data_IF_769168355571
#
_entry.id   IF_769168355571
#
_cell.length_a   1.000
_cell.length_b   1.000
_cell.length_c   1.000
_cell.angle_alpha   90.00
_cell.angle_beta   90.00
_cell.angle_gamma   90.00
#
_symmetry.space_group_name_H-M   'P 1'
#
loop_
_entity.id
_entity.type
_entity.pdbx_description
1 polymer ?
#
# COMPACT_ATOMS: atom_id res chain seq x y z
N UNK A 1 -63.73 18.74 37.16
CA UNK A 1 -63.22 17.66 36.04
C UNK A 1 -62.46 17.97 35.51
N UNK A 2 -61.56 17.84 35.08
CA UNK A 2 -59.97 18.07 34.49
C UNK A 2 -59.32 19.27 34.24
N UNK A 3 -58.07 18.92 35.00
CA UNK A 3 -57.21 20.28 35.57
C UNK A 3 -56.24 19.60 34.29
N UNK A 4 -55.63 20.69 33.33
CA UNK A 4 -54.70 20.62 32.09
C UNK A 4 -53.23 20.62 32.88
N UNK A 5 -52.59 19.81 33.21
CA UNK A 5 -51.17 20.00 33.50
C UNK A 5 -50.13 20.09 32.27
N UNK A 6 -49.38 21.38 32.29
CA UNK A 6 -48.53 21.68 30.92
C UNK A 6 -46.98 20.82 31.88
N UNK A 7 -46.80 19.90 31.16
CA UNK A 7 -45.29 19.63 31.65
C UNK A 7 -44.27 20.31 31.11
N UNK A 8 -42.96 21.70 31.62
CA UNK A 8 -42.27 21.58 31.16
C UNK A 8 -40.82 20.79 31.52
N UNK A 9 -40.04 20.89 30.70
CA UNK A 9 -38.91 19.81 30.38
C UNK A 9 -38.33 20.67 31.41
N UNK A 10 -37.02 20.29 32.05
CA UNK A 10 -36.12 21.20 33.33
C UNK A 10 -34.91 21.20 31.95
N UNK A 11 -34.27 22.36 32.11
CA UNK A 11 -32.78 22.65 31.41
C UNK A 11 -31.82 22.03 32.37
N UNK A 12 -30.84 20.94 31.91
CA UNK A 12 -29.98 20.65 32.78
C UNK A 12 -28.59 20.60 31.97
N UNK A 13 -27.98 21.08 33.01
CA UNK A 13 -26.27 21.97 32.87
C UNK A 13 -25.59 21.52 31.79
N UNK A 14 -24.93 21.94 30.70
CA UNK A 14 -23.59 21.37 30.11
C UNK A 14 -22.06 21.29 31.29
N UNK A 15 -22.10 20.52 31.45
CA UNK A 15 -20.37 20.30 32.16
C UNK A 15 -19.74 19.21 32.24
N UNK A 16 -19.13 18.32 31.23
CA UNK A 16 -18.35 17.78 31.26
C UNK A 16 -17.74 17.87 29.70
N UNK A 17 -16.42 18.04 29.76
CA UNK A 17 -15.51 18.04 29.17
C UNK A 17 -14.83 17.33 27.59
N UNK A 18 -14.61 17.99 26.52
CA UNK A 18 -14.83 17.39 25.68
C UNK A 18 -13.26 16.54 25.73
N UNK A 19 -12.70 15.83 26.87
CA UNK A 19 -11.45 15.12 27.16
C UNK A 19 -11.85 13.67 27.69
N UNK A 20 -13.17 13.28 27.51
CA UNK A 20 -13.62 11.94 27.36
C UNK A 20 -14.59 11.23 26.76
N UNK A 21 -14.17 11.64 25.21
CA UNK A 21 -14.75 10.57 24.30
C UNK A 21 -13.57 10.39 23.51
N UNK A 22 -12.19 9.98 24.03
CA UNK A 22 -10.88 9.60 23.86
C UNK A 22 -10.33 8.41 23.03
N UNK A 23 -11.34 7.51 23.55
CA UNK A 23 -10.77 5.44 23.23
C UNK A 23 -11.42 4.95 22.47
N UNK A 24 -12.14 5.40 21.18
CA UNK A 24 -12.88 4.45 20.48
C UNK A 24 -12.93 4.45 18.69
N UNK A 25 -11.88 5.26 18.87
CA UNK A 25 -11.71 5.50 16.61
C UNK A 25 -10.00 5.44 16.57
N UNK A 26 -9.43 5.12 17.23
CA UNK A 26 -8.07 4.24 16.88
C UNK A 26 -7.72 3.25 15.82
N UNK A 27 -8.51 2.93 15.32
CA UNK A 27 -8.45 1.67 13.73
C UNK A 27 -8.78 2.66 12.46
N UNK A 28 -8.33 2.75 12.02
CA UNK A 28 -8.31 2.92 9.95
C UNK A 28 -8.44 4.53 9.72
N UNK A 29 -7.77 4.40 8.42
CA UNK A 29 -7.51 5.87 8.35
C UNK A 29 -6.19 6.71 8.76
N UNK A 30 -5.14 6.15 8.60
CA UNK A 30 -4.02 6.87 8.17
C UNK A 30 -4.00 8.14 7.11
N UNK A 31 -3.69 9.21 7.36
CA UNK A 31 -3.07 10.40 7.17
C UNK A 31 -3.05 10.86 5.44
N UNK A 32 -4.11 11.60 5.20
CA UNK A 32 -3.89 12.98 4.56
C UNK A 32 -2.78 13.77 4.84
N UNK A 33 -1.96 13.58 5.58
CA UNK A 33 -0.85 14.51 6.44
C UNK A 33 0.07 15.29 5.55
N UNK A 34 0.68 14.08 4.24
CA UNK A 34 1.98 14.75 3.91
C UNK A 34 1.60 15.31 2.17
N UNK A 35 0.01 15.17 1.78
CA UNK A 35 -0.10 16.46 0.60
C UNK A 35 -0.56 17.34 1.61
N UNK A 36 -0.71 17.93 2.69
CA UNK A 36 -0.46 19.06 3.11
C UNK A 36 1.22 19.57 3.08
N UNK A 37 1.71 19.16 3.36
CA UNK A 37 3.17 19.36 3.61
C UNK A 37 3.91 19.84 2.10
N UNK A 38 3.37 19.05 0.58
CA UNK A 38 3.86 19.72 -0.52
C UNK A 38 2.92 20.51 -1.23
N UNK A 39 1.81 20.53 -0.52
CA UNK A 39 1.13 22.13 -1.42
C UNK A 39 1.43 23.18 -1.09
N UNK A 40 2.28 23.36 -0.53
CA UNK A 40 3.35 25.22 -0.52
C UNK A 40 3.91 25.79 -1.63
N UNK A 41 4.42 24.97 -2.22
CA UNK A 41 4.53 25.34 -3.62
C UNK A 41 3.96 25.50 -4.90
N UNK A 42 3.40 26.50 -4.70
CA UNK A 42 1.88 26.83 -5.48
C UNK A 42 2.41 27.16 -7.14
N UNK A 43 2.48 26.40 -8.27
CA UNK A 43 2.74 26.39 -9.50
C UNK A 43 1.65 25.22 -10.16
N UNK A 44 0.74 25.99 -11.34
CA UNK A 44 0.22 24.75 -12.14
C UNK A 44 0.85 24.46 -12.96
N UNK A 45 0.95 23.35 -13.08
CA UNK A 45 1.99 22.27 -13.58
C UNK A 45 1.02 20.89 -15.27
N UNK A 46 1.69 21.33 -16.22
CA UNK A 46 1.09 20.69 -17.06
C UNK A 46 1.82 19.10 -16.81
N UNK A 47 1.62 18.11 -17.56
CA UNK A 47 1.59 16.48 -17.31
C UNK A 47 2.91 16.35 -17.65
N UNK A 48 3.34 16.01 -16.06
CA UNK A 48 4.62 15.57 -16.12
C UNK A 48 4.81 13.76 -16.14
N UNK A 49 6.10 13.45 -17.09
CA UNK A 49 5.58 12.12 -16.82
C UNK A 49 6.32 11.45 -15.92
N UNK A 50 5.97 10.37 -15.85
CA UNK A 50 5.89 9.83 -14.24
C UNK A 50 7.59 9.32 -14.19
N UNK A 51 8.16 9.44 -12.87
CA UNK A 51 9.41 9.22 -12.42
C UNK A 51 9.53 8.41 -11.18
N UNK A 52 10.14 7.12 -12.00
CA UNK A 52 10.00 6.04 -10.84
C UNK A 52 10.62 6.52 -8.99
N UNK A 53 10.42 6.17 -8.41
CA UNK A 53 10.81 6.50 -6.99
C UNK A 53 12.07 5.41 -6.89
N UNK A 54 13.32 6.59 -6.75
CA UNK A 54 14.62 6.31 -6.38
C UNK A 54 14.92 6.85 -5.26
N UNK A 55 15.55 5.67 -4.27
CA UNK A 55 16.26 5.78 -3.29
C UNK A 55 17.91 6.33 -4.13
N UNK A 56 18.34 7.17 -3.02
CA UNK A 56 20.18 7.75 -3.41
C UNK A 56 21.03 6.87 -2.38
N UNK A 57 22.39 6.98 -3.70
CA UNK A 57 23.37 6.35 -3.13
C UNK A 57 24.04 7.06 -2.53
N UNK A 58 24.18 6.67 -1.56
CA UNK A 58 25.42 7.47 -0.45
C UNK A 58 26.72 7.55 -1.15
N UNK A 59 27.35 8.33 -1.37
CA UNK A 59 28.53 8.78 -2.08
C UNK A 59 29.87 9.24 -1.03
N UNK A 60 29.52 8.96 0.31
CA UNK A 60 30.17 9.44 1.51
C UNK A 60 31.25 8.09 1.89
N UNK A 61 32.43 8.45 2.45
CA UNK A 61 33.23 7.72 2.95
C UNK A 61 32.55 7.06 4.57
N UNK A 62 32.63 5.58 4.23
CA UNK A 62 31.91 5.40 5.98
C UNK A 62 32.64 3.96 6.72
N UNK A 63 32.70 4.00 7.61
CA UNK A 63 33.38 2.92 8.61
C UNK A 63 33.24 1.49 7.44
N UNK A 64 33.81 0.43 8.51
CA UNK A 64 34.13 -1.01 7.26
C UNK A 64 32.65 -1.14 7.98
N UNK A 65 31.80 -1.37 9.30
CA UNK A 65 30.99 -2.31 9.73
C UNK A 65 30.25 -1.38 8.52
N UNK A 66 29.78 0.05 8.69
CA UNK A 66 28.66 0.77 7.89
C UNK A 66 28.78 0.38 6.69
N UNK A 67 29.93 0.00 5.83
CA UNK A 67 30.30 -0.47 4.45
C UNK A 67 29.35 -1.95 4.28
N UNK A 68 29.75 -2.50 5.66
CA UNK A 68 29.26 -4.48 5.56
C UNK A 68 27.97 -4.54 5.30
N UNK A 69 27.11 -3.69 6.49
CA UNK A 69 25.70 -2.92 6.56
C UNK A 69 25.37 -2.42 5.28
N UNK A 70 25.48 -1.86 3.97
CA UNK A 70 25.17 -0.62 3.25
C UNK A 70 24.75 -2.87 2.13
N UNK A 71 26.20 -3.51 2.08
CA UNK A 71 26.21 -4.63 1.08
C UNK A 71 25.17 -5.61 1.73
N UNK A 72 24.99 -5.56 2.87
CA UNK A 72 23.98 -6.62 3.73
C UNK A 72 22.36 -6.21 3.52
N UNK A 73 22.26 -4.34 3.45
CA UNK A 73 20.98 -4.41 2.64
C UNK A 73 20.40 -4.11 1.62
N UNK A 74 21.78 -4.54 0.68
CA UNK A 74 21.54 -4.42 -0.69
C UNK A 74 21.08 -5.38 -1.20
N UNK A 75 22.05 -6.12 -0.43
CA UNK A 75 21.41 -8.06 -1.31
C UNK A 75 20.24 -8.61 -0.39
N UNK A 76 19.54 -8.11 0.68
CA UNK A 76 18.07 -7.99 0.75
C UNK A 76 17.01 -7.91 0.37
N UNK A 77 17.56 -6.04 -0.18
CA UNK A 77 16.50 -5.91 -1.24
C UNK A 77 16.54 -6.60 -2.24
N UNK A 78 17.67 -6.73 -2.80
CA UNK A 78 18.01 -7.57 -3.90
C UNK A 78 16.78 -9.04 -4.14
N UNK A 79 16.69 -9.27 -2.94
CA UNK A 79 16.31 -10.85 -2.52
C UNK A 79 14.38 -10.50 -2.58
N UNK A 80 14.11 -8.96 -2.39
CA UNK A 80 12.97 -9.14 -1.59
C UNK A 80 12.14 -8.67 -3.00
N UNK A 81 13.27 -8.08 -4.06
CA UNK A 81 12.69 -7.18 -5.25
C UNK A 81 12.48 -8.33 -6.36
N UNK A 82 13.36 -9.66 -6.12
CA UNK A 82 13.47 -10.67 -7.20
C UNK A 82 11.74 -11.51 -6.16
N UNK A 83 11.37 -11.72 -5.33
CA UNK A 83 10.37 -12.34 -4.97
C UNK A 83 9.06 -11.04 -5.82
N UNK A 84 8.66 -9.89 -4.76
CA UNK A 84 8.23 -9.23 -5.19
C UNK A 84 8.37 -7.98 -6.19
N UNK A 85 8.72 -8.50 -7.30
CA UNK A 85 9.04 -6.78 -8.38
C UNK A 85 8.30 -5.71 -8.62
N UNK A 86 7.09 -5.80 -8.28
CA UNK A 86 5.91 -5.06 -8.51
C UNK A 86 5.02 -4.46 -7.20
N UNK A 87 5.29 -3.73 -6.74
CA UNK A 87 4.20 -3.37 -5.39
C UNK A 87 2.26 -3.13 -5.64
N UNK A 88 1.84 -3.39 -4.89
CA UNK A 88 0.50 -2.80 -4.90
C UNK A 88 0.02 -2.00 -4.55
N UNK A 89 0.83 -0.98 -4.46
CA UNK A 89 0.32 0.79 -4.03
C UNK A 89 1.55 1.54 -4.90
N UNK A 90 2.36 0.95 -6.17
CA UNK A 90 3.00 2.11 -6.64
C UNK A 90 2.45 2.34 -8.28
N UNK A 91 2.11 3.60 -8.45
CA UNK A 91 1.68 3.90 -10.14
C UNK A 91 2.12 3.24 -10.85
N UNK A 92 3.57 2.89 -11.13
CA UNK A 92 4.29 2.23 -12.26
C UNK A 92 3.97 1.12 -12.27
N UNK A 93 3.90 0.01 -11.35
CA UNK A 93 3.57 -1.16 -11.11
C UNK A 93 2.12 -1.63 -10.86
N UNK A 94 1.16 -0.72 -10.75
CA UNK A 94 -0.31 -1.02 -10.64
C UNK A 94 -0.57 -0.73 -12.37
N UNK A 95 0.30 0.13 -12.93
CA UNK A 95 0.23 0.24 -14.72
C UNK A 95 0.83 -0.80 -15.59
N UNK A 96 1.70 -0.78 -15.13
CA UNK A 96 2.38 -1.66 -15.88
C UNK A 96 2.21 -3.34 -15.93
N UNK A 97 1.56 -3.80 -14.68
CA UNK A 97 0.72 -5.02 -14.55
C UNK A 97 -0.55 -5.18 -14.79
N UNK A 98 -1.10 -4.00 -14.92
CA UNK A 98 -2.70 -3.51 -15.20
C UNK A 98 -3.97 -4.27 -13.83
N UNK A 99 -3.21 -3.56 -12.80
CA UNK A 99 -3.43 -3.77 -11.55
C UNK A 99 -3.50 -5.02 -11.06
N UNK A 100 -2.48 -5.88 -11.80
CA UNK A 100 -2.31 -7.23 -10.64
C UNK A 100 -1.50 -7.20 -9.57
N UNK A 101 -0.91 -6.51 -9.68
CA UNK A 101 0.21 -5.67 -8.55
C UNK A 101 -0.56 -6.18 -7.31
N UNK A 102 -1.95 -5.24 -7.04
CA UNK A 102 -2.70 -5.03 -6.28
C UNK A 102 -3.59 -5.95 -5.67
N UNK A 103 -3.98 -7.19 -6.90
CA UNK A 103 -4.64 -8.37 -6.82
C UNK A 103 -3.25 -8.86 -6.00
N UNK A 104 -2.49 -9.51 -6.14
CA UNK A 104 -1.53 -10.22 -5.70
C UNK A 104 -0.98 -9.54 -3.94
N UNK A 105 -1.29 -8.40 -4.08
CA UNK A 105 -1.46 -7.64 -2.74
C UNK A 105 -2.24 -8.10 -1.95
N UNK A 106 -3.76 -8.37 -2.56
CA UNK A 106 -4.77 -8.46 -1.97
C UNK A 106 -5.08 -10.15 -1.16
N UNK A 107 -3.97 -10.82 -2.23
CA UNK A 107 -4.33 -12.29 -2.13
C UNK A 107 -2.86 -12.46 -0.80
N UNK A 108 -2.11 -11.71 -0.74
CA UNK A 108 -1.15 -11.95 0.53
C UNK A 108 -1.79 -11.60 1.96
N UNK A 109 -2.41 -10.40 2.21
CA UNK A 109 -3.14 -9.74 2.88
C UNK A 109 -3.90 -10.50 3.62
N UNK A 110 -5.38 -11.23 2.87
CA UNK A 110 -6.31 -11.89 3.40
C UNK A 110 -6.23 -13.30 3.25
N UNK A 111 -6.49 -13.85 4.26
CA UNK A 111 -6.43 -14.89 5.12
C UNK A 111 -7.05 -16.15 4.51
N UNK A 112 -8.21 -15.96 3.97
CA UNK A 112 -9.32 -16.78 3.27
C UNK A 112 -9.03 -17.43 2.01
N UNK A 113 -8.10 -16.57 0.96
CA UNK A 113 -7.57 -17.49 0.14
C UNK A 113 -6.12 -17.96 0.41
N UNK A 114 -5.60 -18.41 1.76
CA UNK A 114 -4.63 -19.56 1.84
C UNK A 114 -5.07 -20.76 2.68
N UNK A 115 -4.64 -21.58 2.21
CA UNK A 115 -4.29 -23.15 2.75
C UNK A 115 -3.26 -23.56 3.51
N UNK A 116 -3.62 -24.16 5.07
CA UNK A 116 -2.30 -24.71 5.70
C UNK A 116 -1.63 -24.08 6.31
N UNK A 117 -2.07 -22.16 6.86
CA UNK A 117 -1.18 -22.06 7.09
C UNK A 117 -1.22 -22.49 8.83
N UNK A 118 0.34 -22.70 9.27
CA UNK A 118 0.20 -24.04 11.04
C UNK A 118 -0.08 -22.25 11.97
N UNK A 119 -0.81 -22.43 12.76
CA UNK A 119 -0.66 -21.96 13.90
C UNK A 119 0.14 -21.37 14.83
N UNK A 120 0.24 -20.35 14.81
CA UNK A 120 1.64 -19.47 15.35
C UNK A 120 2.91 -19.32 14.95
N UNK A 121 2.86 -19.33 13.32
CA UNK A 121 3.71 -19.69 12.44
C UNK A 121 4.49 -17.98 12.74
N UNK A 122 5.40 -17.39 12.60
CA UNK A 122 6.19 -16.45 13.09
C UNK A 122 5.52 -15.15 12.01
N UNK A 123 4.89 -14.24 12.15
CA UNK A 123 3.86 -13.27 11.31
C UNK A 123 5.24 -12.77 9.62
N UNK A 124 6.26 -12.18 10.06
CA UNK A 124 7.52 -12.29 9.54
C UNK A 124 8.17 -13.30 8.67
N UNK A 125 8.11 -14.38 8.98
CA UNK A 125 8.42 -15.48 7.95
C UNK A 125 7.42 -16.35 7.09
N UNK A 126 6.09 -16.09 7.31
CA UNK A 126 4.87 -16.77 7.19
C UNK A 126 4.57 -15.45 6.14
N UNK A 127 4.91 -13.72 6.56
CA UNK A 127 4.62 -13.30 4.78
C UNK A 127 5.67 -13.10 3.94
N UNK A 128 6.99 -13.89 4.32
CA UNK A 128 8.14 -14.13 3.14
C UNK A 128 7.75 -15.38 2.46
N UNK A 129 7.22 -16.30 3.30
CA UNK A 129 6.75 -17.29 2.67
C UNK A 129 5.58 -17.08 1.58
N UNK A 130 4.40 -16.23 1.80
CA UNK A 130 2.98 -15.98 0.84
C UNK A 130 4.08 -15.07 -0.32
N UNK A 131 4.34 -14.02 0.34
CA UNK A 131 5.70 -13.75 -0.71
C UNK A 131 6.31 -14.55 -1.91
N UNK A 132 6.76 -15.48 -1.83
CA UNK A 132 7.08 -16.49 -2.33
C UNK A 132 5.96 -17.33 -3.34
N UNK A 133 5.07 -17.51 -2.66
CA UNK A 133 3.74 -18.13 -4.33
C UNK A 133 3.27 -17.03 -4.68
N UNK A 134 2.52 -15.71 -4.06
CA UNK A 134 2.00 -15.00 -4.68
C UNK A 134 2.52 -13.53 -5.35
N UNK A 135 4.16 -13.05 -4.99
CA UNK A 135 4.82 -12.41 -5.57
C UNK A 135 4.03 -11.11 -5.67
N UNK A 136 3.43 -11.00 -4.20
CA UNK A 136 2.78 -9.60 -4.04
C UNK A 136 2.74 -9.21 -2.69
N UNK A 137 2.37 -7.62 -2.58
CA UNK A 137 3.03 -6.56 -1.24
C UNK A 137 3.19 -5.46 -1.36
N UNK A 138 2.58 -4.75 -0.64
CA UNK A 138 3.05 -3.54 -0.57
C UNK A 138 4.34 -2.84 0.27
N UNK A 139 4.39 -1.70 0.76
CA UNK A 139 5.32 -1.17 1.13
C UNK A 139 5.58 -1.97 2.96
N UNK A 140 4.51 -2.13 3.53
CA UNK A 140 4.65 -2.56 5.18
C UNK A 140 4.67 -4.40 4.68
N UNK A 141 4.56 -4.93 3.70
CA UNK A 141 4.72 -6.51 3.27
C UNK A 141 6.20 -6.37 2.65
N UNK A 142 7.07 -5.71 2.10
CA UNK A 142 8.22 -5.97 1.42
C UNK A 142 9.03 -5.63 2.91
N UNK A 143 8.81 -4.37 3.77
CA UNK A 143 10.00 -3.91 4.86
C UNK A 143 9.46 -5.46 5.95
N UNK A 144 8.03 -6.10 6.01
CA UNK A 144 8.38 -7.65 7.07
C UNK A 144 9.21 -8.22 6.13
N UNK A 145 8.60 -8.55 4.90
CA UNK A 145 10.04 -9.34 4.04
C UNK A 145 11.51 -9.04 4.40
N UNK A 146 11.44 -8.09 4.16
CA UNK A 146 13.21 -7.26 4.35
C UNK A 146 13.48 -8.19 6.00
N UNK A 147 12.77 -7.75 7.08
CA UNK A 147 12.75 -7.73 8.45
C UNK A 147 13.65 -9.40 8.14
N UNK A 148 12.02 -10.44 7.63
CA UNK A 148 12.43 -11.74 7.74
C UNK A 148 14.16 -12.36 7.28
N UNK A 149 14.05 -11.74 6.27
CA UNK A 149 15.99 -11.93 5.32
C UNK A 149 16.65 -11.69 6.34
N UNK A 150 16.76 -10.28 6.73
CA UNK A 150 17.40 -9.73 7.98
C UNK A 150 17.79 -10.53 8.90
N UNK A 151 16.22 -10.79 9.67
CA UNK A 151 16.42 -11.42 10.51
C UNK A 151 17.48 -12.97 10.65
N UNK A 152 16.99 -13.81 9.76
CA UNK A 152 17.68 -15.23 9.16
C UNK A 152 19.18 -14.99 8.32
N UNK A 153 19.77 -13.30 8.48
CA UNK A 153 21.22 -13.57 8.53
C UNK A 153 21.83 -13.84 9.47
N UNK A 154 23.33 -14.26 9.49
CA UNK A 154 24.09 -14.23 10.59
C UNK A 154 24.92 -13.25 10.59
N UNK A 155 24.74 -12.13 10.60
CA UNK A 155 25.55 -11.12 10.44
C UNK A 155 25.94 -10.49 12.20
N UNK A 156 25.10 -11.05 13.31
CA UNK A 156 24.83 -10.54 14.70
C UNK A 156 25.03 -8.78 14.64
N UNK A 157 23.93 -8.15 13.43
CA UNK A 157 23.68 -7.05 13.48
C UNK A 157 22.39 -6.64 14.66
N UNK A 158 22.07 -5.53 15.21
CA UNK A 158 20.62 -5.23 15.42
C UNK A 158 19.48 -4.43 14.06
N UNK A 159 18.50 -5.13 13.84
CA UNK A 159 17.72 -4.53 13.33
C UNK A 159 16.63 -4.27 13.78
N UNK A 160 15.45 -2.93 13.13
CA UNK A 160 14.89 -2.73 13.91
C UNK A 160 13.37 -2.50 12.50
N UNK A 161 12.23 -2.75 12.63
CA UNK A 161 11.31 -2.48 11.66
C UNK A 161 10.52 -1.68 12.17
N UNK A 162 10.44 -0.61 11.27
CA UNK A 162 10.19 0.84 11.85
C UNK A 162 9.17 1.69 10.81
N UNK A 163 7.84 2.34 11.02
CA UNK A 163 7.53 2.95 10.46
C UNK A 163 7.71 4.60 11.25
N UNK A 164 7.54 5.85 10.71
CA UNK A 164 7.52 6.85 10.46
C UNK A 164 6.30 7.38 10.97
N UNK A 165 6.51 8.23 12.18
CA UNK A 165 5.21 8.71 12.78
C UNK A 165 4.29 9.60 11.57
N UNK A 166 3.24 9.72 11.35
CA UNK A 166 2.14 10.20 10.64
C UNK A 166 2.26 10.01 8.92
N UNK A 167 2.92 9.27 8.77
CA UNK A 167 3.94 8.63 7.28
C UNK A 167 3.34 7.05 7.28
N UNK A 168 2.33 6.61 6.83
CA UNK A 168 2.34 5.45 6.20
C UNK A 168 3.31 4.64 5.19
N UNK A 169 4.33 4.51 6.02
CA UNK A 169 5.59 3.84 5.45
C UNK A 169 6.66 3.18 6.02
N UNK A 170 6.93 1.71 5.94
CA UNK A 170 7.62 0.77 6.56
C UNK A 170 8.91 0.62 6.20
N UNK A 171 9.78 0.69 6.66
CA UNK A 171 11.20 0.26 6.13
C UNK A 171 12.33 -0.68 7.35
N UNK A 172 13.54 -1.23 7.45
CA UNK A 172 14.07 -1.86 8.19
C UNK A 172 15.59 -1.01 8.65
N UNK A 173 15.68 -0.95 9.67
CA UNK A 173 17.13 0.08 10.22
C UNK A 173 18.18 -1.64 10.12
N UNK A 174 19.49 -1.37 10.01
CA UNK A 174 19.88 -1.88 10.48
C UNK A 174 21.83 -0.60 11.48
N UNK A 175 21.26 -1.23 12.50
CA UNK A 175 22.46 -0.50 13.49
C UNK A 175 22.03 -0.78 14.99
N UNK A 176 22.61 -0.21 15.94
CA UNK A 176 22.52 -0.24 17.12
C UNK A 176 21.70 1.24 17.86
N UNK A 177 21.77 1.09 19.08
CA UNK A 177 21.55 2.46 20.17
C UNK A 177 22.85 3.36 20.19
N UNK A 178 23.85 2.58 21.06
CA UNK A 178 24.73 3.05 21.00
C UNK A 178 25.61 3.93 20.11
N UNK A 179 24.94 3.57 18.61
CA UNK A 179 26.13 3.84 17.47
C UNK A 179 24.96 5.19 17.22
N UNK A 180 26.34 6.31 16.39
CA UNK A 180 25.39 7.38 16.02
C UNK A 180 24.94 7.43 15.01
N UNK A 181 23.21 7.76 14.66
CA UNK A 181 22.42 7.42 13.87
C UNK A 181 23.35 7.56 12.43
N UNK A 182 23.86 8.03 12.13
CA UNK A 182 24.72 8.54 10.59
C UNK A 182 25.82 7.50 10.30
N UNK A 183 25.04 6.08 11.14
CA UNK A 183 26.17 4.98 10.81
C UNK A 183 25.04 3.65 10.62
N UNK A 184 23.63 4.35 10.88
CA UNK A 184 22.45 3.22 10.44
C UNK A 184 21.99 3.25 9.27
N UNK A 185 21.81 1.69 8.33
CA UNK A 185 21.38 1.57 7.40
C UNK A 185 20.36 1.25 7.11
N UNK A 186 19.25 2.01 5.81
CA UNK A 186 18.10 1.38 5.61
C UNK A 186 17.90 0.06 4.77
N UNK A 187 17.42 -0.90 4.93
CA UNK A 187 17.21 -1.71 4.08
C UNK A 187 15.04 -1.46 3.49
N UNK A 188 15.41 -0.53 2.47
CA UNK A 188 13.91 -0.52 2.06
C UNK A 188 13.72 -1.02 0.64
N UNK A 189 13.46 -1.74 0.76
CA UNK A 189 12.42 -2.67 -0.88
C UNK A 189 11.83 -1.74 -1.88
N UNK A 190 10.75 -1.16 -0.99
CA UNK A 190 9.62 -0.92 -1.41
C UNK A 190 10.16 -0.23 -3.10
N UNK A 191 10.64 1.01 -2.97
CA UNK A 191 10.70 2.07 -3.93
C UNK A 191 11.07 1.00 -5.49
N UNK A 192 10.37 1.84 -6.59
CA UNK A 192 10.33 1.28 -8.08
C UNK A 192 12.25 0.31 -8.37
N UNK A 193 13.07 1.65 -7.76
CA UNK A 193 14.39 1.65 -7.82
C UNK A 193 15.22 1.78 -6.43
N UNK A 194 15.21 0.47 -5.68
CA UNK A 194 15.48 0.98 -4.35
C UNK A 194 17.22 0.39 -4.15
N UNK A 195 17.51 0.93 -3.35
CA UNK A 195 19.09 1.10 -3.02
C UNK A 195 19.23 1.28 -1.39
N UNK A 196 19.98 0.36 -1.20
CA UNK A 196 20.83 0.52 0.59
C UNK A 196 21.02 1.80 0.74
N UNK A 197 20.94 2.78 1.56
CA UNK A 197 21.42 3.48 1.83
C UNK A 197 21.74 4.01 3.33
N UNK A 198 22.44 4.96 3.96
CA UNK A 198 22.08 6.07 5.57
C UNK A 198 21.52 6.14 5.76
N UNK A 199 20.83 5.82 7.07
CA UNK A 199 19.28 6.51 7.49
C UNK A 199 19.25 7.67 7.41
N UNK A 200 20.21 8.86 7.51
CA UNK A 200 20.12 10.46 6.89
C UNK A 200 20.25 10.60 5.22
N UNK A 201 20.71 9.60 4.73
CA UNK A 201 20.35 9.96 3.04
C UNK A 201 19.22 9.18 2.90
N UNK A 202 18.38 8.69 3.56
CA UNK A 202 16.70 7.98 3.30
C UNK A 202 15.53 9.10 3.73
N UNK A 203 15.09 8.92 2.28
CA UNK A 203 13.44 10.25 2.16
C UNK A 203 13.07 10.38 2.94
N UNK A 204 12.22 9.60 3.86
CA UNK A 204 11.64 9.67 5.09
C UNK A 204 12.35 9.73 6.37
N UNK A 205 13.80 10.38 6.47
CA UNK A 205 14.35 10.94 7.49
C UNK A 205 13.71 11.21 8.37
N UNK A 206 14.03 11.36 9.81
CA UNK A 206 12.99 11.72 10.87
C UNK A 206 13.66 12.07 12.23
N UNK A 207 13.29 12.48 13.18
CA UNK A 207 13.91 12.30 14.48
C UNK A 207 13.57 11.09 15.12
N UNK A 208 14.63 10.69 15.91
CA UNK A 208 14.36 9.37 16.57
C UNK A 208 12.95 8.73 16.82
N UNK A 209 12.94 9.85 17.86
CA UNK A 209 11.13 9.80 18.69
C UNK A 209 9.88 9.79 18.13
N UNK A 210 10.11 9.78 16.11
CA UNK A 210 9.43 10.05 16.03
C UNK A 210 9.48 8.87 15.31
N UNK A 211 10.17 7.68 14.88
CA UNK A 211 10.12 6.46 15.07
C UNK A 211 9.29 5.51 15.96
N UNK A 212 8.46 4.59 14.81
CA UNK A 212 7.50 3.90 15.32
C UNK A 212 8.03 2.66 14.93
N UNK A 213 8.73 2.09 16.16
CA UNK A 213 9.67 0.47 16.09
C UNK A 213 8.15 -0.74 16.27
N UNK A 214 8.22 -1.33 15.33
CA UNK A 214 7.19 -2.66 15.49
C UNK A 214 7.74 -3.70 15.37
N UNK A 215 8.82 -3.87 15.51
CA UNK A 215 10.19 -5.01 16.11
C UNK A 215 11.73 -4.66 16.11
N UNK A 216 11.78 -5.20 16.97
CA UNK A 216 13.29 -4.91 17.35
C UNK A 216 13.74 -6.13 17.38
N UNK A 217 15.44 -6.64 16.72
CA UNK A 217 15.93 -8.08 16.83
C UNK A 217 17.41 -8.06 16.90
N UNK A 218 18.18 -8.56 17.29
CA UNK A 218 19.52 -8.93 16.80
C UNK A 218 19.48 -10.43 15.93
N UNK A 219 19.87 -10.31 14.65
CA UNK A 219 20.07 -11.46 13.89
C UNK A 219 20.90 -12.50 14.56
N UNK A 220 20.36 -13.46 14.51
CA UNK A 220 20.86 -14.82 14.79
C UNK A 220 20.80 -15.93 14.09
N UNK A 221 20.54 -15.92 12.65
CA UNK A 221 20.79 -16.78 11.41
C UNK A 221 19.51 -17.77 11.45
N UNK A 222 18.41 -17.72 12.23
CA UNK A 222 17.30 -18.36 12.32
C UNK A 222 16.18 -17.43 11.18
N UNK A 223 15.80 -18.57 10.65
CA UNK A 223 14.30 -17.95 9.77
C UNK A 223 14.02 -19.62 9.26
N UNK A 224 12.05 -19.83 9.43
CA UNK A 224 11.55 -20.73 9.02
C UNK A 224 10.80 -20.36 7.40
N UNK A 225 10.57 -19.19 6.98
CA UNK A 225 10.09 -19.35 5.81
C UNK A 225 10.24 -20.15 4.98
N UNK A 226 11.59 -20.64 4.59
CA UNK A 226 11.43 -21.63 3.30
C UNK A 226 10.46 -22.76 4.32
N UNK A 227 10.96 -23.28 5.44
CA UNK A 227 9.92 -24.43 5.79
C UNK A 227 8.23 -24.44 5.83
N UNK A 228 8.44 -22.92 5.54
CA UNK A 228 6.72 -22.26 5.65
C UNK A 228 6.03 -22.42 4.30
N UNK A 229 7.07 -22.19 3.43
CA UNK A 229 6.46 -21.84 2.01
C UNK A 229 6.04 -23.35 1.79
N UNK A 230 6.65 -24.55 2.00
CA UNK A 230 6.23 -25.67 1.69
C UNK A 230 5.12 -25.86 2.60
N UNK A 231 4.60 -25.61 3.29
CA UNK A 231 3.43 -25.82 4.44
C UNK A 231 1.94 -25.32 3.70
N UNK A 232 2.23 -24.04 3.45
CA UNK A 232 1.28 -22.68 2.42
C UNK A 232 1.29 -23.12 1.47
N UNK A 233 -0.03 -23.22 1.21
CA UNK A 233 -0.41 -22.68 -0.23
C UNK A 233 -1.50 -22.06 -0.98
N UNK A 234 -1.89 -21.54 -1.68
CA UNK A 234 -3.07 -20.47 -2.33
C UNK A 234 -4.20 -22.11 -2.35
N UNK A 235 -5.76 -21.33 -2.00
CA UNK A 235 -6.48 -22.37 -2.57
C UNK A 235 -7.27 -21.66 -3.77
N UNK A 236 -8.32 -22.43 -4.75
CA UNK A 236 -8.64 -21.84 -5.78
C UNK A 236 -8.91 -20.67 -6.07
N UNK A 237 -9.46 -19.84 -5.66
CA UNK A 237 -9.94 -18.81 -5.35
C UNK A 237 -8.71 -17.48 -5.35
N UNK A 238 -7.89 -18.06 -4.31
CA UNK A 238 -6.52 -17.20 -3.84
C UNK A 238 -5.28 -17.49 -5.71
N UNK A 239 -5.13 -18.60 -6.35
CA UNK A 239 -4.49 -18.56 -7.49
C UNK A 239 -5.61 -17.98 -8.46
N UNK A 240 -6.85 -17.73 -8.81
CA UNK A 240 -7.24 -17.02 -9.48
C UNK A 240 -7.08 -15.55 -9.43
N UNK A 241 -7.38 -15.01 -8.43
CA UNK A 241 -7.02 -13.56 -8.04
C UNK A 241 -5.73 -13.11 -8.47
N UNK A 242 -4.48 -13.58 -7.20
CA UNK A 242 -3.43 -13.56 -7.72
C UNK A 242 -2.77 -13.64 -9.35
N UNK A 243 -3.59 -14.39 -9.96
CA UNK A 243 -2.91 -14.05 -11.63
C UNK A 243 -4.42 -13.46 -12.52
N UNK A 244 -5.18 -12.82 -11.70
CA UNK A 244 -5.92 -11.88 -12.33
C UNK A 244 -5.36 -10.09 -12.39
N UNK A 245 -5.99 -9.83 -13.90
CA UNK A 245 -5.61 -8.68 -14.05
C UNK A 245 -6.94 -7.95 -14.98
N UNK A 246 -6.73 -6.90 -15.10
CA UNK A 246 -7.67 -5.80 -15.89
C UNK A 246 -8.10 -6.51 -17.37
N UNK A 247 -6.79 -7.01 -17.86
CA UNK A 247 -6.17 -7.89 -19.26
C UNK A 247 -7.34 -8.50 -19.96
N UNK A 248 -7.86 -9.52 -18.75
CA UNK A 248 -9.34 -10.37 -18.22
C UNK A 248 -10.34 -9.55 -19.27
N UNK A 249 -10.93 -8.15 -19.07
CA UNK A 249 -12.05 -7.46 -19.22
C UNK A 249 -11.41 -6.68 -20.64
N UNK A 250 -10.10 -7.30 -21.26
CA UNK A 250 -9.60 -6.13 -22.71
C UNK A 250 -11.09 -6.59 -24.00
N UNK A 251 -11.89 -7.76 -23.59
CA UNK A 251 -12.93 -7.97 -24.90
C UNK A 251 -14.07 -7.45 -24.45
N UNK A 252 -14.25 -7.44 -23.14
CA UNK A 252 -15.76 -7.05 -22.08
C UNK A 252 -16.49 -5.57 -22.49
N UNK A 253 -17.09 -5.85 -23.39
CA UNK A 253 -18.07 -4.77 -23.73
C UNK A 253 -19.06 -4.17 -22.70
N UNK A 254 -19.58 -2.71 -22.26
CA UNK A 254 -20.39 -2.55 -21.09
C UNK A 254 -21.64 -3.19 -21.79
N UNK A 255 -22.56 -3.77 -22.30
CA UNK A 255 -23.29 -4.64 -22.24
C UNK A 255 -23.15 -5.83 -21.50
N UNK A 256 -22.34 -6.49 -22.02
CA UNK A 256 -21.68 -7.97 -21.92
C UNK A 256 -20.99 -7.75 -19.93
N UNK A 257 -20.60 -6.33 -19.60
CA UNK A 257 -20.49 -6.44 -17.94
C UNK A 257 -21.85 -6.40 -17.41
N UNK A 258 -22.68 -5.43 -17.70
CA UNK A 258 -23.80 -5.22 -17.13
C UNK A 258 -25.01 -6.81 -16.84
N UNK A 259 -24.27 -7.67 -18.45
CA UNK A 259 -24.96 -8.54 -18.48
C UNK A 259 -24.37 -9.52 -17.27
N UNK A 260 -23.22 -9.41 -16.80
CA UNK A 260 -22.66 -10.01 -15.92
C UNK A 260 -23.03 -9.76 -14.51
N UNK A 261 -23.37 -8.35 -14.40
CA UNK A 261 -23.95 -7.85 -12.75
C UNK A 261 -25.15 -8.46 -12.82
N UNK A 262 -25.97 -8.33 -14.12
CA UNK A 262 -27.35 -9.29 -13.86
C UNK A 262 -27.73 -10.55 -13.43
N UNK A 263 -26.53 -11.04 -14.19
CA UNK A 263 -26.73 -12.60 -14.17
C UNK A 263 -26.43 -12.93 -12.25
N UNK A 264 -25.88 -12.14 -11.66
CA UNK A 264 -25.19 -12.32 -10.47
C UNK A 264 -25.79 -10.96 -9.33
N UNK A 265 -27.36 -10.41 -9.75
CA UNK A 265 -28.21 -10.44 -9.15
C UNK A 265 -28.42 -8.89 -8.64
N UNK A 266 -27.20 -8.36 -9.26
CA UNK A 266 -27.29 -7.25 -9.31
C UNK A 266 -28.63 -6.25 -10.31
N UNK A 267 -29.66 -5.76 -9.77
CA UNK A 267 -30.64 -5.02 -10.84
C UNK A 267 -30.28 -3.59 -11.75
N UNK A 268 -30.01 -3.98 -13.08
CA UNK A 268 -29.13 -3.33 -13.95
C UNK A 268 -29.96 -4.04 -15.75
N UNK A 269 -29.93 -3.07 -16.36
CA UNK A 269 -30.55 -3.40 -17.60
C UNK A 269 -29.37 -3.39 -18.82
N UNK A 270 -28.97 -4.34 -19.49
CA UNK A 270 -27.71 -4.87 -20.11
C UNK A 270 -27.75 -4.16 -21.65
N UNK A 271 -29.69 -3.37 -22.11
CA UNK A 271 -30.06 -2.69 -22.64
C UNK A 271 -29.94 -1.39 -22.30
N UNK A 272 -30.08 -0.55 -21.44
CA UNK A 272 -30.59 0.74 -21.27
C UNK A 272 -29.95 0.69 -19.35
N UNK A 273 -27.97 0.70 -19.48
CA UNK A 273 -27.22 1.39 -18.33
C UNK A 273 -26.72 2.43 -18.80
N UNK A 274 -26.86 3.52 -17.58
CA UNK A 274 -25.28 4.55 -17.61
C UNK A 274 -23.85 3.65 -17.29
N UNK A 275 -23.10 4.25 -17.35
CA UNK A 275 -21.75 4.08 -16.69
C UNK A 275 -21.65 4.03 -15.42
N UNK A 276 -22.48 4.74 -14.56
CA UNK A 276 -22.50 5.09 -12.98
C UNK A 276 -23.22 3.94 -12.83
N UNK A 277 -24.38 3.68 -12.92
CA UNK A 277 -25.00 2.34 -12.74
C UNK A 277 -23.96 0.75 -12.91
N UNK A 278 -22.98 0.76 -13.86
CA UNK A 278 -22.53 -0.32 -14.10
C UNK A 278 -21.07 -0.38 -12.63
N UNK A 279 -20.94 1.21 -12.61
CA UNK A 279 -19.51 1.23 -11.49
C UNK A 279 -20.21 0.61 -9.96
N UNK A 280 -21.73 1.72 -9.97
CA UNK A 280 -22.42 1.35 -8.74
C UNK A 280 -22.86 -0.12 -8.72
N UNK A 281 -23.07 -0.68 -9.60
CA UNK A 281 -23.18 -2.28 -9.67
C UNK A 281 -22.03 -3.19 -8.90
N UNK A 282 -20.68 -3.11 -9.37
CA UNK A 282 -19.45 -3.45 -9.11
C UNK A 282 -19.07 -3.17 -8.27
N UNK A 283 -19.21 -2.09 -7.20
CA UNK A 283 -18.88 -1.67 -6.41
C UNK A 283 -19.78 -1.95 -4.99
N UNK A 284 -21.48 -2.44 -5.42
CA UNK A 284 -22.05 -3.06 -4.53
C UNK A 284 -21.63 -4.56 -4.45
N UNK A 285 -21.05 -5.31 -5.69
CA UNK A 285 -20.83 -6.40 -5.45
C UNK A 285 -19.88 -6.69 -4.36
N UNK A 286 -18.91 -5.71 -4.33
CA UNK A 286 -17.73 -5.79 -3.56
C UNK A 286 -18.21 -5.67 -2.36
N UNK A 287 -19.64 -5.37 -1.53
CA UNK A 287 -19.89 -6.04 -0.43
C UNK A 287 -19.95 -6.88 0.43
N UNK A 288 -20.10 -7.55 -0.71
CA UNK A 288 -20.52 -9.15 -0.50
C UNK A 288 -19.55 -9.70 0.58
N UNK A 289 -19.55 -10.60 1.44
CA UNK A 289 -18.36 -10.91 2.36
C UNK A 289 -17.65 -12.06 1.48
N UNK A 290 -16.31 -11.93 1.11
CA UNK A 290 -15.56 -12.38 0.35
C UNK A 290 -15.76 -13.94 0.50
N UNK A 291 -15.60 -14.50 2.22
CA UNK A 291 -15.64 -15.86 2.00
C UNK A 291 -16.69 -16.12 1.30
N UNK A 292 -18.38 -15.59 1.16
CA UNK A 292 -19.48 -16.45 0.45
C UNK A 292 -18.97 -16.87 -0.71
N UNK A 293 -18.56 -15.15 -1.24
CA UNK A 293 -17.88 -15.66 -3.01
C UNK A 293 -16.91 -16.82 -2.94
N UNK A 294 -15.91 -17.23 -2.44
CA UNK A 294 -15.15 -17.91 -2.21
C UNK A 294 -15.97 -19.04 -1.90
N UNK A 295 -16.51 -19.85 -0.96
CA UNK A 295 -17.29 -20.94 -0.88
C UNK A 295 -18.24 -21.35 -2.12
N UNK A 296 -19.10 -20.25 -2.83
CA UNK A 296 -19.60 -20.39 -3.95
C UNK A 296 -18.79 -20.77 -5.06
N UNK A 297 -17.56 -19.90 -5.51
CA UNK A 297 -16.52 -20.40 -6.45
C UNK A 297 -16.24 -21.98 -6.29
N UNK A 298 -15.88 -22.10 -5.37
CA UNK A 298 -15.57 -23.90 -4.48
C UNK A 298 -16.45 -24.65 -5.11
N UNK A 299 -18.10 -24.25 -5.04
CA UNK A 299 -18.96 -25.39 -4.77
C UNK A 299 -19.68 -25.54 -6.25
N UNK A 300 -19.17 -24.07 -7.04
CA UNK A 300 -19.42 -24.05 -8.56
C UNK A 300 -18.23 -24.36 -9.98
N UNK A 301 -17.18 -23.90 -9.61
CA UNK A 301 -16.28 -23.80 -9.91
C UNK A 301 -16.14 -22.78 -11.17
N UNK A 302 -17.14 -21.92 -10.79
CA UNK A 302 -17.17 -20.60 -11.77
C UNK A 302 -16.64 -19.35 -10.67
N UNK A 303 -15.71 -18.45 -11.43
CA UNK A 303 -15.31 -17.65 -11.07
C UNK A 303 -15.55 -16.06 -11.70
N UNK A 304 -17.17 -15.96 -11.93
CA UNK A 304 -17.81 -14.42 -12.93
C UNK A 304 -17.74 -13.92 -11.24
N UNK A 305 -18.32 -14.42 -10.08
CA UNK A 305 -18.23 -13.33 -9.16
C UNK A 305 -17.16 -13.19 -8.46
N UNK A 306 -16.00 -14.05 -8.49
CA UNK A 306 -14.45 -13.39 -8.18
C UNK A 306 -14.29 -12.18 -8.87
N UNK A 307 -14.16 -12.66 -10.14
CA UNK A 307 -13.96 -11.51 -11.56
C UNK A 307 -14.66 -10.22 -10.86
N UNK A 308 -15.71 -9.85 -10.26
CA UNK A 308 -17.16 -8.78 -9.88
C UNK A 308 -16.16 -8.49 -9.16
N UNK A 309 -15.61 -9.10 -8.04
CA UNK A 309 -15.19 -9.19 -6.75
C UNK A 309 -13.85 -7.86 -6.81
N UNK A 310 -13.22 -8.72 -7.75
CA UNK A 310 -11.99 -8.10 -8.34
C UNK A 310 -11.75 -6.75 -9.05
N UNK A 311 -13.04 -6.46 -9.82
CA UNK A 311 -13.03 -5.17 -10.65
C UNK A 311 -13.91 -4.17 -9.45
N UNK A 312 -14.57 -4.59 -8.31
CA UNK A 312 -15.11 -3.64 -7.19
C UNK A 312 -13.59 -3.52 -6.59
N UNK A 313 -12.51 -3.72 -6.39
CA UNK A 313 -11.41 -3.43 -5.99
C UNK A 313 -10.57 -2.13 -6.41
N UNK A 314 -11.12 -2.44 -7.89
CA UNK A 314 -10.26 -1.01 -9.38
C UNK A 314 -11.76 0.51 -9.28
N UNK A 315 -10.24 1.23 -8.95
CA UNK A 315 -10.81 2.64 -9.02
C UNK A 315 -12.08 3.27 -9.97
N UNK A 316 -12.99 3.83 -9.71
CA UNK A 316 -14.54 3.93 -10.55
C UNK A 316 -13.79 4.68 -11.40
N UNK A 317 -12.85 5.98 -11.89
CA UNK A 317 -12.56 6.06 -12.92
C UNK A 317 -11.85 4.82 -14.15
N UNK A 318 -11.13 4.58 -13.27
CA UNK A 318 -10.96 3.41 -14.51
C UNK A 318 -11.67 2.17 -14.96
N UNK A 319 -12.92 2.15 -14.06
CA UNK A 319 -14.12 1.06 -14.75
C UNK A 319 -14.96 2.20 -15.39
N UNK A 320 -14.84 3.52 -15.80
CA UNK A 320 -15.88 4.27 -16.16
C UNK A 320 -14.90 4.21 -17.81
N UNK A 321 -13.88 4.05 -17.92
CA UNK A 321 -12.89 3.68 -19.36
C UNK A 321 -13.56 2.28 -19.99
N UNK A 322 -13.86 1.35 -18.93
CA UNK A 322 -14.13 0.19 -19.28
C UNK A 322 -15.32 0.17 -20.10
N UNK A 323 -16.00 0.73 -18.85
CA UNK A 323 -17.61 1.00 -19.42
C UNK A 323 -18.14 1.54 -20.75
N UNK A 324 -17.41 2.75 -21.19
CA UNK A 324 -17.43 3.36 -22.43
C UNK A 324 -16.89 3.07 -23.35
N UNK A 325 -16.49 1.89 -23.40
CA UNK A 325 -15.82 1.01 -24.22
C UNK A 325 -16.71 0.83 -25.40
N UNK A 326 -17.41 1.70 -26.68
CA UNK A 326 -18.17 0.50 -27.40
C UNK A 326 -17.29 -0.37 -28.21
N UNK A 327 -16.24 -0.54 -28.20
CA UNK A 327 -14.96 -1.32 -29.06
C UNK A 327 -14.49 -2.43 -27.98
N UNK A 328 -13.84 -3.49 -28.41
CA UNK A 328 -12.76 -4.35 -27.25
C UNK A 328 -11.92 -3.20 -26.64
N UNK A 329 -11.86 -2.91 -25.50
CA UNK A 329 -10.81 -1.99 -24.69
C UNK A 329 -9.89 -2.39 -24.67
N UNK A 330 -8.44 -1.62 -24.75
CA UNK A 330 -7.05 -1.63 -24.96
C UNK A 330 -6.70 -1.03 -23.60
N UNK A 331 -6.45 -2.38 -22.54
CA UNK A 331 -5.81 -2.05 -21.64
C UNK A 331 -4.24 -1.37 -22.13
N UNK A 332 -3.90 0.05 -21.87
CA UNK A 332 -2.60 1.33 -21.88
C UNK A 332 -2.39 1.02 -20.44
N UNK A 333 -0.86 0.69 -20.25
CA UNK A 333 -0.54 1.30 -19.10
C UNK A 333 -1.01 2.84 -18.91
N UNK A 334 -0.98 3.79 -20.34
CA UNK A 334 -1.85 5.37 -20.08
C UNK A 334 -2.94 5.89 -19.38
N UNK A 335 -3.80 4.51 -19.22
CA UNK A 335 -4.87 4.57 -18.64
C UNK A 335 -5.01 4.57 -17.22
N UNK A 336 -4.13 3.33 -17.19
CA UNK A 336 -4.12 3.06 -15.35
C UNK A 336 -3.54 4.10 -14.74
N UNK A 337 -2.71 4.50 -15.35
CA UNK A 337 -1.69 6.33 -15.19
C UNK A 337 -2.46 7.26 -14.67
N UNK A 338 -3.40 7.38 -16.17
CA UNK A 338 -4.21 8.73 -15.93
C UNK A 338 -5.20 8.69 -14.92
N UNK A 339 -5.81 7.18 -14.39
CA UNK A 339 -7.05 6.68 -13.99
C UNK A 339 -6.14 7.25 -12.46
N UNK A 340 -5.00 6.48 -11.85
CA UNK A 340 -4.00 6.83 -10.91
C UNK A 340 -4.04 7.99 -10.47
N UNK A 341 -3.67 9.13 -11.76
CA UNK A 341 -3.04 10.23 -11.31
C UNK A 341 -4.48 11.22 -11.36
N UNK A 342 -5.96 10.82 -11.66
CA UNK A 342 -7.17 11.35 -11.30
C UNK A 342 -7.45 11.43 -9.60
N UNK A 343 -7.44 10.40 -9.43
CA UNK A 343 -7.66 10.00 -7.86
C UNK A 343 -6.68 10.60 -6.99
N UNK A 344 -5.18 11.10 -7.21
CA UNK A 344 -4.30 11.83 -6.59
C UNK A 344 -4.65 13.18 -6.88
N UNK A 345 -5.66 13.83 -7.85
CA UNK A 345 -6.18 14.80 -7.94
C UNK A 345 -7.41 15.49 -7.21
N UNK A 346 -8.14 14.39 -6.84
CA UNK A 346 -9.55 14.63 -6.40
C UNK A 346 -9.67 13.87 -4.79
N UNK A 347 -8.88 13.00 -4.10
CA UNK A 347 -9.31 12.20 -3.17
C UNK A 347 -7.94 12.52 -1.50
N UNK A 348 -8.14 12.78 -0.80
CA UNK A 348 -6.99 12.92 0.55
C UNK A 348 -7.08 11.66 1.28
N UNK A 349 -7.87 10.29 0.66
CA UNK A 349 -7.62 9.45 1.55
C UNK A 349 -6.85 7.88 0.99
N UNK A 350 -6.07 8.07 -0.36
CA UNK A 350 -5.82 6.66 -0.97
C UNK A 350 -4.17 7.36 -1.25
N UNK A 351 -3.14 6.49 -0.93
CA UNK A 351 -1.71 6.92 -0.51
C UNK A 351 -1.14 5.72 -2.02
N UNK A 352 -1.43 6.78 -3.44
CA UNK A 352 -0.30 6.27 -4.47
C UNK A 352 0.47 6.90 -4.83
N UNK A 353 1.89 6.52 -4.13
CA UNK A 353 2.89 7.45 -4.05
C UNK A 353 3.94 7.43 -5.23
N UNK A 354 4.40 8.83 -5.65
CA UNK A 354 5.34 8.71 -6.69
C UNK A 354 6.22 9.61 -6.19
N UNK A 355 7.37 9.34 -6.29
CA UNK A 355 8.66 10.37 -6.16
C UNK A 355 8.83 10.92 -7.38
N UNK A 356 8.49 12.54 -6.61
CA UNK A 356 9.01 13.52 -8.47
C UNK A 356 10.62 13.70 -7.78
N UNK A 357 11.51 14.40 -8.64
CA UNK A 357 13.26 14.62 -8.62
C UNK A 357 13.06 16.12 -7.51
N UNK A 358 13.85 15.62 -6.61
CA UNK A 358 15.04 17.01 -6.65
C UNK A 358 16.33 15.99 -6.29
N UNK A 359 16.78 16.14 -8.00
CA UNK A 359 17.99 16.12 -8.29
C UNK A 359 18.97 16.99 -8.77
N UNK A 360 19.22 18.18 -8.02
CA UNK A 360 19.80 19.39 -8.57
C UNK A 360 20.36 20.18 -7.85
N UNK A 361 20.40 19.95 -6.35
CA UNK A 361 21.38 20.48 -4.96
C UNK A 361 21.86 19.50 -4.15
N UNK A 362 23.00 19.52 -4.26
CA UNK A 362 23.80 18.57 -3.23
C UNK A 362 23.91 19.52 -2.07
N UNK A 363 24.05 20.77 -1.68
CA UNK A 363 24.29 21.24 -0.75
C UNK A 363 22.81 21.53 -0.17
N UNK A 364 21.41 21.20 -0.43
CA UNK A 364 20.00 21.94 0.19
C UNK A 364 19.67 21.11 1.67
N UNK A 365 20.33 20.09 2.13
CA UNK A 365 20.29 19.97 3.58
C UNK A 365 21.06 20.48 4.18
N UNK A 366 20.60 21.91 4.34
CA UNK A 366 21.21 23.04 5.58
C UNK A 366 19.66 22.98 6.60
N UNK A 367 19.52 22.16 7.53
CA UNK A 367 18.68 23.03 8.62
C UNK A 367 18.29 24.92 7.97
N UNK A 368 17.31 25.11 7.87
CA UNK A 368 16.39 26.44 7.99
C UNK A 368 15.51 26.36 9.15
N UNK A 369 15.85 26.52 10.41
CA UNK A 369 14.90 27.29 11.45
C UNK A 369 15.05 29.26 10.98
N UNK A 370 13.67 29.23 10.21
CA UNK A 370 13.46 30.86 10.19
C UNK A 370 11.95 31.20 10.22
N UNK A 371 11.77 31.73 11.63
CA UNK A 371 10.79 32.20 11.09
C UNK A 371 10.45 33.78 10.52
N UNK A 372 9.45 33.64 9.11
CA UNK A 372 9.42 34.79 8.69
C UNK A 372 8.87 36.15 8.90
N UNK A 373 9.58 36.76 9.20
CA UNK A 373 9.57 38.07 9.36
C UNK A 373 10.99 38.68 9.10
N UNK A 374 11.08 39.92 7.57
CA UNK A 374 12.01 40.48 6.89
C UNK A 374 12.46 39.86 5.57
N UNK A 375 12.06 40.30 4.80
CA UNK A 375 12.41 41.46 4.10
C UNK A 375 11.98 41.66 2.51
N UNK A 376 11.68 42.96 2.52
CA UNK A 376 11.08 43.64 1.51
C UNK A 376 12.72 44.70 1.49
N UNK A 377 13.56 45.03 0.41
CA UNK A 377 14.03 45.89 0.22
C UNK A 377 14.99 45.36 -1.13
N UNK A 378 14.91 46.12 -2.41
CA UNK A 378 15.62 45.75 -3.53
C UNK A 378 15.93 44.90 -4.21
#
# INVERSE_FOLDING_TARGET
MRGRTTHRVPRKERGTSTAQVVAALQNDVGNAAVVQHLRRSGTPRTQVPHSPVVQRVTQKSVSTPVAQRLLLARSIIRQVKDVVPDAGNQADALTRTLLNSRMRYLVMSRPEFWNGVPPGADPADLTMAKGYHVQGGNCSEQAVMAFSLLRSSSFDERIRMVNVQGVDHAFVLIGDDHEPQSDWVVADPWPTRAQACLWEDHYFNAAFDELQISGDFITNGQGSAGALTEQIGLNMAGRFVAQWSLNSFRRMTGPQLAAMLERNGIDIDPRQYTVEEIIDGVKLFNREPLETIIEHTHATGDYEELSLWCLGEVEPHILSSLALSIQPWRPSGQLVADGIQAERDNEPEHEVWNQERSTSDPEGARYYHGTGRERQRV
#
